data_IF_889011565808
#
_entry.id   IF_889011565808
#
_cell.length_a   1.000
_cell.length_b   1.000
_cell.length_c   1.000
_cell.angle_alpha   90.00
_cell.angle_beta   90.00
_cell.angle_gamma   90.00
#
_symmetry.space_group_name_H-M   'P 1'
#
loop_
_entity.id
_entity.type
_entity.pdbx_description
1 polymer ?
#
# COMPACT_ATOMS: atom_id res chain seq x y z
N UNK A 1 -15.76 3.01 -18.90
CA UNK A 1 -17.00 3.70 -18.10
C UNK A 1 -17.98 3.62 -18.37
N UNK A 2 -19.01 3.09 -18.68
CA UNK A 2 -20.50 3.62 -19.07
C UNK A 2 -20.67 5.18 -18.43
N UNK A 3 -21.90 5.46 -18.78
CA UNK A 3 -22.41 7.04 -17.88
C UNK A 3 -22.32 6.49 -16.43
N UNK A 4 -23.13 4.95 -16.05
CA UNK A 4 -23.89 4.62 -14.93
C UNK A 4 -22.68 3.82 -13.90
N UNK A 5 -21.29 4.16 -14.84
CA UNK A 5 -19.91 3.43 -14.06
C UNK A 5 -19.66 4.81 -13.34
N UNK A 6 -19.40 5.75 -13.87
CA UNK A 6 -19.24 6.84 -12.96
C UNK A 6 -20.15 7.44 -12.23
N UNK A 7 -20.80 7.09 -12.51
CA UNK A 7 -22.10 7.56 -11.56
C UNK A 7 -22.43 6.83 -10.52
N UNK A 8 -22.17 5.53 -10.55
CA UNK A 8 -21.86 4.31 -9.28
C UNK A 8 -21.07 4.72 -8.41
N UNK A 9 -20.32 4.98 -8.72
CA UNK A 9 -18.45 5.21 -8.15
C UNK A 9 -19.08 6.80 -7.19
N UNK A 10 -19.35 8.08 -7.91
CA UNK A 10 -20.10 9.08 -7.18
C UNK A 10 -20.66 9.06 -6.22
N UNK A 11 -21.75 8.10 -6.13
CA UNK A 11 -22.78 7.79 -5.40
C UNK A 11 -22.52 7.05 -4.17
N UNK A 12 -21.78 6.22 -4.70
CA UNK A 12 -21.21 5.50 -3.59
C UNK A 12 -19.87 6.19 -2.49
N UNK A 13 -19.59 7.63 -2.92
CA UNK A 13 -18.18 8.06 -2.33
C UNK A 13 -19.50 9.31 -1.47
N UNK A 14 -20.34 9.47 -1.22
CA UNK A 14 -21.30 9.60 -0.21
C UNK A 14 -21.61 9.55 0.94
N UNK A 15 -21.62 8.12 1.20
CA UNK A 15 -22.06 6.73 2.17
C UNK A 15 -20.18 6.18 2.59
N UNK A 16 -19.26 6.35 1.75
CA UNK A 16 -18.10 5.51 2.09
C UNK A 16 -17.91 5.68 3.76
N UNK A 17 -17.84 6.81 4.27
CA UNK A 17 -17.83 7.15 5.85
C UNK A 17 -18.66 5.76 6.34
N UNK A 18 -19.83 5.57 6.56
CA UNK A 18 -20.01 5.02 6.95
C UNK A 18 -20.51 3.86 7.08
N UNK A 19 -20.08 2.97 5.86
CA UNK A 19 -19.54 2.51 5.24
C UNK A 19 -18.20 1.66 6.01
N UNK A 20 -17.46 2.76 5.91
CA UNK A 20 -15.85 2.64 6.86
C UNK A 20 -15.73 2.35 8.49
N UNK A 21 -16.96 3.05 8.69
CA UNK A 21 -17.10 3.13 10.12
C UNK A 21 -17.43 1.63 10.57
N UNK A 22 -19.03 1.33 9.86
CA UNK A 22 -19.13 -0.06 10.04
C UNK A 22 -18.84 -1.21 9.94
N UNK A 23 -17.37 -1.53 9.02
CA UNK A 23 -16.51 -2.40 8.73
C UNK A 23 -15.43 -1.89 9.70
N UNK A 24 -15.23 -1.01 10.14
CA UNK A 24 -14.00 -1.15 11.31
C UNK A 24 -14.82 -1.14 12.73
N UNK A 25 -15.50 -0.90 12.90
CA UNK A 25 -16.38 -1.12 14.04
C UNK A 25 -16.98 -3.10 14.43
N UNK A 26 -17.08 -3.81 13.34
CA UNK A 26 -17.71 -4.92 13.19
C UNK A 26 -16.60 -5.70 13.03
N UNK A 27 -14.87 -5.03 12.83
CA UNK A 27 -14.10 -5.81 12.91
C UNK A 27 -13.61 -7.08 13.50
N UNK A 28 -13.32 -8.65 13.37
CA UNK A 28 -13.36 -9.74 14.06
C UNK A 28 -12.40 -9.60 15.42
N UNK A 29 -11.30 -8.60 14.39
CA UNK A 29 -10.18 -8.54 15.45
C UNK A 29 -9.94 -7.42 16.78
N UNK A 30 -11.46 -6.69 16.50
CA UNK A 30 -11.44 -6.11 17.69
C UNK A 30 -13.04 -6.92 18.69
N UNK A 31 -13.45 -8.06 18.54
CA UNK A 31 -14.03 -8.62 19.28
C UNK A 31 -13.12 -9.75 20.31
N UNK A 32 -11.93 -10.08 19.45
CA UNK A 32 -10.78 -10.69 19.89
C UNK A 32 -10.15 -10.03 20.89
N UNK A 33 -9.29 -8.73 20.26
CA UNK A 33 -8.43 -7.98 20.93
C UNK A 33 -8.88 -6.42 21.05
N UNK A 34 -10.55 -5.75 22.05
CA UNK A 34 -11.25 -4.74 22.14
C UNK A 34 -10.11 -3.75 21.85
N UNK A 35 -8.99 -3.74 22.05
CA UNK A 35 -8.15 -2.51 21.34
C UNK A 35 -7.25 -2.62 20.47
N UNK A 36 -7.16 -3.91 19.67
CA UNK A 36 -6.90 -3.85 18.31
C UNK A 36 -6.67 -2.73 17.78
N UNK A 37 -7.35 -2.52 17.02
CA UNK A 37 -7.53 -1.03 16.68
C UNK A 37 -7.29 0.16 17.02
N UNK A 38 -7.12 0.34 18.10
CA UNK A 38 -6.60 1.94 18.91
C UNK A 38 -4.97 1.62 19.31
N UNK A 39 -4.34 0.38 18.63
CA UNK A 39 -3.01 0.15 18.42
C UNK A 39 -2.37 0.76 17.03
N UNK A 40 -3.49 1.61 16.59
CA UNK A 40 -3.21 2.20 15.15
C UNK A 40 -2.75 4.16 15.81
N UNK A 41 -1.77 4.67 15.26
CA UNK A 41 -2.17 5.99 15.08
C UNK A 41 -1.78 6.54 13.59
N UNK A 42 -2.57 7.79 13.58
CA UNK A 42 -2.67 8.35 12.36
C UNK A 42 -1.59 9.08 11.95
N UNK A 43 -1.22 9.52 10.58
CA UNK A 43 -0.25 9.81 9.72
C UNK A 43 0.06 11.53 10.92
N UNK A 44 -1.12 12.28 11.26
CA UNK A 44 -0.27 13.14 11.96
C UNK A 44 -0.13 13.20 13.42
N UNK A 45 -0.12 12.01 13.87
CA UNK A 45 0.70 11.48 15.34
C UNK A 45 1.86 10.96 14.97
N UNK A 46 2.50 10.29 14.02
CA UNK A 46 3.91 10.11 12.90
C UNK A 46 4.55 11.31 12.73
N UNK A 47 4.03 12.90 12.25
CA UNK A 47 4.82 13.60 11.87
C UNK A 47 5.26 14.43 13.13
N UNK A 48 4.00 14.45 14.28
CA UNK A 48 4.72 14.45 15.74
C UNK A 48 5.78 13.89 16.50
N UNK A 49 5.71 12.31 16.19
CA UNK A 49 6.70 11.67 16.87
C UNK A 49 8.03 11.73 16.00
N UNK A 50 7.91 11.91 14.69
CA UNK A 50 9.04 12.07 14.03
C UNK A 50 10.04 13.25 14.51
N UNK A 51 9.40 14.18 14.78
CA UNK A 51 9.88 15.39 15.58
C UNK A 51 11.08 14.91 16.00
N UNK A 52 10.74 14.24 17.21
CA UNK A 52 10.77 13.56 18.63
C UNK A 52 12.16 12.40 18.18
N UNK A 53 12.00 11.69 17.31
CA UNK A 53 12.56 10.72 16.74
C UNK A 53 14.05 11.03 15.42
N UNK A 54 13.82 12.44 15.30
CA UNK A 54 14.88 12.89 14.16
C UNK A 54 16.57 13.38 14.72
N UNK A 55 16.55 13.64 16.23
CA UNK A 55 17.91 13.54 16.96
C UNK A 55 18.20 12.53 17.67
N UNK A 56 17.46 10.99 16.92
CA UNK A 56 17.91 10.08 17.40
C UNK A 56 18.76 9.01 16.39
N UNK A 57 17.72 9.38 15.00
CA UNK A 57 18.06 8.22 13.60
C UNK A 57 17.41 9.78 12.73
N UNK A 58 18.46 10.54 12.25
CA UNK A 58 17.62 11.31 11.30
C UNK A 58 16.80 10.61 9.76
N UNK A 59 17.50 9.91 9.50
CA UNK A 59 17.09 9.12 8.16
C UNK A 59 15.32 8.52 8.35
N UNK A 60 15.59 7.72 10.11
CA UNK A 60 13.94 6.75 9.52
C UNK A 60 12.82 7.92 9.74
N UNK A 61 12.63 8.83 10.49
CA UNK A 61 11.46 9.63 10.48
C UNK A 61 11.27 10.03 8.82
N UNK A 62 12.24 10.84 8.32
CA UNK A 62 12.12 11.17 7.13
C UNK A 62 11.44 10.06 5.50
N UNK A 63 12.13 9.23 6.07
CA UNK A 63 11.76 7.68 4.87
C UNK A 63 10.38 7.27 5.23
N UNK A 64 10.06 7.24 6.62
CA UNK A 64 8.36 6.93 7.54
C UNK A 64 7.61 7.83 6.68
N UNK A 65 7.53 9.00 6.50
CA UNK A 65 6.89 10.53 6.23
C UNK A 65 7.14 10.51 4.22
N UNK A 66 7.94 9.72 4.00
CA UNK A 66 8.08 9.34 2.48
C UNK A 66 6.96 8.01 1.92
N UNK A 67 7.37 7.02 2.97
CA UNK A 67 6.81 5.99 2.47
C UNK A 67 4.89 6.34 2.61
N UNK A 68 4.60 7.27 3.60
CA UNK A 68 3.15 7.06 3.79
C UNK A 68 2.90 7.73 2.84
N UNK A 69 3.41 8.64 1.83
CA UNK A 69 3.25 9.31 0.90
C UNK A 69 3.56 9.03 -0.17
N UNK A 70 3.72 7.87 -0.82
CA UNK A 70 3.52 6.43 -1.56
C UNK A 70 2.93 5.80 -1.07
N UNK A 71 2.26 5.68 0.01
CA UNK A 71 1.41 4.18 0.36
C UNK A 71 -0.08 5.32 -0.10
N UNK A 72 -0.59 3.82 -0.64
CA UNK A 72 -1.74 4.73 -1.28
C UNK A 72 -3.23 3.26 -0.97
N UNK A 73 -4.37 4.06 -1.17
CA UNK A 73 -5.57 3.24 -1.16
C UNK A 73 -5.71 2.81 -2.17
N UNK A 74 -6.38 1.55 -2.56
CA UNK A 74 -7.08 0.65 -3.58
C UNK A 74 -8.13 0.19 -3.04
N UNK A 75 -9.28 0.65 -4.37
CA UNK A 75 -10.88 0.12 -4.23
C UNK A 75 -10.59 -0.28 -5.64
N UNK A 76 -11.40 -1.62 -5.32
CA UNK A 76 -11.44 -2.19 -6.90
C UNK A 76 -13.13 -2.49 -6.68
N UNK A 77 -13.75 -2.00 -7.45
CA UNK A 77 -15.19 -2.58 -7.92
C UNK A 77 -15.29 -3.85 -8.86
N UNK A 78 -16.45 -5.16 -8.01
CA UNK A 78 -16.77 -6.19 -8.46
C UNK A 78 -17.96 -6.21 -8.81
N UNK A 79 -18.32 -5.83 -10.54
CA UNK A 79 -19.23 -5.89 -10.51
C UNK A 79 -20.67 -7.09 -10.46
N UNK A 80 -20.01 -8.59 -10.52
CA UNK A 80 -20.31 -9.56 -10.71
C UNK A 80 -20.66 -9.86 -9.20
N UNK A 81 -19.94 -9.67 -7.75
CA UNK A 81 -20.49 -9.51 -7.00
C UNK A 81 -21.36 -8.15 -5.81
N UNK A 82 -21.36 -6.93 -6.77
CA UNK A 82 -22.38 -5.97 -6.40
C UNK A 82 -21.04 -5.32 -5.31
N UNK A 83 -19.94 -5.53 -4.65
CA UNK A 83 -19.58 -5.27 -3.95
C UNK A 83 -18.22 -4.54 -4.60
N UNK A 84 -17.66 -3.26 -3.10
CA UNK A 84 -16.05 -2.86 -3.18
C UNK A 84 -15.00 -3.78 -2.64
N UNK A 85 -13.87 -4.28 -3.20
CA UNK A 85 -13.01 -4.80 -2.15
C UNK A 85 -11.75 -3.56 -1.70
N UNK A 86 -12.05 -3.13 -0.49
CA UNK A 86 -10.84 -2.10 -0.29
C UNK A 86 -9.64 -2.84 -0.11
N UNK A 87 -8.55 -2.30 -0.08
CA UNK A 87 -7.19 -2.52 0.31
C UNK A 87 -5.67 -1.45 0.22
N UNK A 88 -4.80 -2.06 0.51
CA UNK A 88 -3.35 -0.96 0.42
C UNK A 88 -2.46 -1.61 -0.35
N UNK A 89 -1.99 -0.25 -1.42
CA UNK A 89 -0.56 -0.58 -2.12
C UNK A 89 0.14 0.50 -1.60
N UNK A 90 1.48 -0.14 -2.17
CA UNK A 90 2.53 1.31 -2.57
C UNK A 90 3.28 1.40 -3.72
N UNK A 91 3.41 3.00 -4.09
CA UNK A 91 4.16 3.51 -5.58
C UNK A 91 5.34 2.80 -5.66
N UNK A 92 5.66 2.11 -6.94
CA UNK A 92 7.42 1.73 -6.69
C UNK A 92 7.82 2.41 -7.76
N UNK A 93 7.03 2.69 -8.87
CA UNK A 93 7.54 3.72 -9.91
C UNK A 93 6.26 4.17 -10.69
N UNK A 94 7.09 5.79 -11.09
CA UNK A 94 6.56 6.82 -11.74
C UNK A 94 6.83 6.66 -13.27
N UNK A 95 6.52 6.53 -14.11
CA UNK A 95 6.90 7.29 -15.81
C UNK A 95 5.77 8.45 -15.94
N UNK A 96 6.10 9.10 -16.23
CA UNK A 96 5.95 10.27 -17.22
C UNK A 96 5.83 10.03 -18.43
N UNK A 97 4.82 9.90 -19.72
CA UNK A 97 4.37 9.75 -20.88
C UNK A 97 3.68 11.06 -21.64
N UNK A 98 4.33 11.28 -22.29
CA UNK A 98 4.19 12.16 -23.45
C UNK A 98 4.10 11.68 -24.96
N UNK A 99 2.98 12.01 -25.49
CA UNK A 99 3.20 11.54 -26.83
C UNK A 99 2.29 10.24 -27.39
N UNK A 100 1.96 9.47 -25.72
CA UNK A 100 1.49 8.27 -26.18
C UNK A 100 0.47 7.90 -25.70
N UNK A 101 -0.95 7.40 -26.28
CA UNK A 101 -2.38 7.09 -25.46
C UNK A 101 -2.17 6.32 -24.23
N UNK A 102 -3.39 6.70 -23.32
CA UNK A 102 -3.45 7.01 -21.93
C UNK A 102 -3.90 5.21 -22.57
N UNK A 103 -3.86 3.72 -21.74
CA UNK A 103 -4.48 2.62 -21.29
C UNK A 103 -5.40 2.67 -21.35
N UNK A 104 -6.00 3.75 -20.29
CA UNK A 104 -7.24 3.86 -19.81
C UNK A 104 -8.70 3.64 -20.09
N UNK A 105 -9.09 2.83 -21.07
CA UNK A 105 -10.46 2.87 -22.16
C UNK A 105 -11.50 3.76 -21.36
N UNK A 106 -11.74 4.59 -20.05
CA UNK A 106 -12.58 5.30 -19.51
C UNK A 106 -12.07 6.81 -19.95
N UNK A 107 -10.91 7.15 -19.86
CA UNK A 107 -10.48 8.09 -20.10
C UNK A 107 -10.80 8.90 -21.29
N UNK A 108 -10.96 10.44 -21.11
CA UNK A 108 -11.55 11.02 -21.84
C UNK A 108 -10.70 11.72 -23.32
N UNK A 109 -9.05 11.29 -22.77
CA UNK A 109 -7.91 11.45 -23.57
C UNK A 109 -7.42 10.36 -24.02
N UNK A 110 -8.01 8.96 -24.52
CA UNK A 110 -7.79 8.19 -24.88
C UNK A 110 -7.45 7.81 -26.43
N UNK A 111 -8.21 9.12 -26.73
CA UNK A 111 -7.76 8.87 -28.52
C UNK A 111 -6.80 10.50 -28.91
N UNK A 112 -6.42 10.49 -27.94
CA UNK A 112 -5.70 12.22 -28.13
C UNK A 112 -4.05 12.31 -27.52
N UNK A 113 -3.52 11.95 -28.39
CA UNK A 113 -1.80 11.88 -28.75
C UNK A 113 -1.55 13.28 -28.22
N UNK A 114 -2.31 14.04 -27.85
CA UNK A 114 -1.13 15.54 -27.46
C UNK A 114 -1.34 15.70 -26.30
N UNK A 115 -1.30 14.67 -25.13
CA UNK A 115 -1.71 14.90 -23.97
C UNK A 115 -0.67 14.17 -23.52
N UNK A 116 -0.07 14.46 -21.99
CA UNK A 116 0.64 14.16 -21.54
C UNK A 116 0.11 13.11 -20.21
N UNK A 117 0.29 12.26 -19.40
CA UNK A 117 -0.56 11.31 -18.46
C UNK A 117 1.14 10.53 -17.77
N UNK A 118 0.65 10.27 -16.41
CA UNK A 118 1.63 9.72 -15.66
C UNK A 118 1.09 7.82 -15.69
N UNK A 119 2.40 7.25 -15.41
CA UNK A 119 2.11 5.67 -15.49
C UNK A 119 2.59 5.33 -13.89
N UNK A 120 1.71 5.17 -13.13
CA UNK A 120 2.14 4.73 -11.65
C UNK A 120 2.20 2.63 -11.31
N UNK A 121 3.28 2.22 -11.39
CA UNK A 121 3.36 0.73 -10.55
C UNK A 121 2.61 0.80 -9.06
N UNK A 122 2.03 0.00 -9.22
CA UNK A 122 1.50 0.04 -7.48
C UNK A 122 1.93 -1.84 -7.09
N UNK A 123 2.37 -2.32 -6.15
CA UNK A 123 2.57 -3.32 -5.22
C UNK A 123 1.60 -3.74 -4.30
N UNK A 124 1.04 -4.79 -3.73
CA UNK A 124 -0.05 -4.96 -3.43
C UNK A 124 0.11 -6.32 -3.28
N UNK A 125 -1.24 -7.36 -2.83
CA UNK A 125 -1.00 -8.47 -2.66
C UNK A 125 -2.07 -9.19 -3.84
N UNK A 126 -2.33 -10.57 -4.21
CA UNK A 126 -3.06 -10.82 -5.24
C UNK A 126 -4.45 -10.92 -5.20
N UNK A 127 -5.15 -11.00 -3.74
CA UNK A 127 -6.45 -11.05 -3.23
C UNK A 127 -6.84 -9.83 -3.46
N UNK A 128 -6.24 -8.57 -3.42
CA UNK A 128 -7.05 -7.45 -3.58
C UNK A 128 -6.60 -6.39 -5.31
N UNK A 129 -5.77 -7.29 -6.08
CA UNK A 129 -5.89 -7.10 -7.84
C UNK A 129 -5.41 -8.11 -8.25
N UNK A 130 -5.42 -9.12 -8.74
CA UNK A 130 -4.26 -10.11 -9.06
C UNK A 130 -5.08 -10.43 -10.66
N UNK A 131 -6.05 -10.19 -11.46
CA UNK A 131 -6.44 -10.19 -12.89
C UNK A 131 -6.74 -8.50 -13.23
N UNK A 132 -5.96 -8.59 -14.48
CA UNK A 132 -6.43 -7.56 -15.73
C UNK A 132 -7.57 -6.84 -15.41
N UNK A 133 -8.42 -8.02 -15.61
CA UNK A 133 -10.10 -7.39 -14.76
C UNK A 133 -10.49 -6.72 -13.81
N UNK A 134 -10.16 -6.92 -12.57
CA UNK A 134 -9.59 -6.58 -11.44
C UNK A 134 -8.97 -4.84 -11.74
N UNK A 135 -7.53 -5.12 -12.35
CA UNK A 135 -6.90 -3.78 -12.36
C UNK A 135 -7.62 -2.63 -13.31
N UNK A 136 -8.70 -3.43 -14.26
CA UNK A 136 -9.53 -2.13 -14.91
C UNK A 136 -10.40 -1.28 -13.85
N UNK A 137 -11.13 -2.39 -13.01
CA UNK A 137 -11.63 -1.77 -12.13
C UNK A 137 -11.47 -1.23 -11.24
N UNK A 138 -9.78 -1.33 -10.68
CA UNK A 138 -9.60 -0.35 -9.75
C UNK A 138 -9.22 0.89 -9.71
N UNK A 139 -9.30 1.67 -8.67
CA UNK A 139 -8.72 2.99 -8.15
C UNK A 139 -8.16 3.04 -7.00
N UNK A 140 -7.07 3.93 -7.73
CA UNK A 140 -5.90 4.29 -6.51
C UNK A 140 -6.14 5.55 -6.11
N UNK A 141 -6.50 5.78 -4.28
CA UNK A 141 -6.22 7.39 -4.24
C UNK A 141 -5.23 7.83 -3.21
N UNK A 142 -4.34 8.65 -3.79
CA UNK A 142 -3.20 9.45 -3.54
C UNK A 142 -3.56 9.95 -1.82
N UNK A 143 -3.24 10.09 -1.04
CA UNK A 143 -3.11 10.93 -0.16
C UNK A 143 -4.32 10.97 0.91
N UNK A 144 -4.64 9.96 1.06
CA UNK A 144 -6.13 9.86 1.54
C UNK A 144 -5.77 9.36 3.02
N UNK A 145 -5.18 10.53 3.36
CA UNK A 145 -4.71 11.05 5.37
C UNK A 145 -5.68 11.03 6.37
N UNK A 146 -6.67 11.51 5.86
CA UNK A 146 -7.83 12.03 7.35
C UNK A 146 -9.38 11.14 6.82
N UNK A 147 -9.72 10.97 7.74
CA UNK A 147 -11.25 10.59 8.01
C UNK A 147 -12.12 12.11 7.92
N UNK A 148 -13.48 11.22 7.37
CA UNK A 148 -14.25 12.60 7.49
C UNK A 148 -14.46 13.06 8.96
N UNK A 149 -13.97 14.21 9.04
CA UNK A 149 -14.21 15.24 10.02
C UNK A 149 -15.24 16.57 9.78
N UNK A 150 -16.23 16.66 10.41
CA UNK A 150 -17.44 17.94 9.96
C UNK A 150 -17.71 18.34 8.66
N UNK A 151 -18.96 18.27 8.22
CA UNK A 151 -19.51 18.50 7.18
C UNK A 151 -18.81 19.77 6.48
N UNK A 152 -18.24 20.90 6.93
CA UNK A 152 -17.61 21.87 6.63
C UNK A 152 -16.04 21.72 5.91
N UNK A 153 -15.88 20.83 6.90
CA UNK A 153 -13.85 20.28 6.67
C UNK A 153 -13.80 19.57 5.69
N UNK A 154 -14.51 18.56 5.64
CA UNK A 154 -15.01 17.50 4.58
C UNK A 154 -14.44 18.30 3.05
N UNK A 155 -15.40 19.33 2.42
CA UNK A 155 -15.00 19.67 1.26
C UNK A 155 -13.61 19.88 0.86
N UNK A 156 -12.44 20.31 1.95
CA UNK A 156 -11.56 20.81 1.83
C UNK A 156 -10.26 19.77 1.59
N UNK A 157 -10.90 18.61 2.27
CA UNK A 157 -9.71 17.53 2.64
C UNK A 157 -10.03 16.70 1.45
N UNK A 158 -10.85 16.43 0.63
CA UNK A 158 -11.36 15.48 -0.02
C UNK A 158 -10.78 16.35 -1.71
N UNK A 159 -10.30 17.65 -1.43
CA UNK A 159 -9.80 18.22 -2.25
C UNK A 159 -8.52 18.05 -2.95
N UNK A 160 -7.44 17.31 -1.71
CA UNK A 160 -6.27 16.87 -1.79
C UNK A 160 -5.85 15.45 -2.31
N UNK A 161 -7.13 14.32 -2.35
CA UNK A 161 -7.12 12.88 -2.55
C UNK A 161 -7.10 13.19 -3.82
N UNK A 162 -6.07 12.58 -4.89
CA UNK A 162 -5.86 12.48 -6.46
C UNK A 162 -6.07 11.39 -6.61
N UNK A 163 -6.79 10.85 -7.71
CA UNK A 163 -7.10 9.73 -8.23
C UNK A 163 -6.12 9.13 -9.42
N UNK A 164 -5.94 7.83 -9.70
CA UNK A 164 -5.18 6.97 -10.74
C UNK A 164 -6.39 5.78 -11.04
N UNK A 165 -6.11 5.18 -12.21
CA UNK A 165 -7.42 4.33 -12.65
C UNK A 165 -6.15 3.32 -13.44
N UNK A 166 -6.66 1.92 -12.43
CA UNK A 166 -5.72 1.11 -12.97
C UNK A 166 -6.16 0.50 -13.76
N UNK A 167 -5.30 -0.50 -15.13
CA UNK A 167 -5.53 -0.89 -16.30
C UNK A 167 -4.55 -1.91 -17.03
N UNK A 168 -4.09 -2.80 -16.03
CA UNK A 168 -2.88 -4.15 -16.53
C UNK A 168 -2.11 -4.10 -15.47
N UNK A 169 -2.40 -6.23 -15.09
CA UNK A 169 -1.64 -6.22 -14.23
C UNK A 169 0.09 -6.71 -14.54
N UNK A 170 1.07 -5.87 -14.10
CA UNK A 170 2.44 -6.35 -14.39
C UNK A 170 2.84 -7.59 -14.70
N UNK A 171 2.62 -7.90 -12.95
CA UNK A 171 3.77 -9.24 -12.53
C UNK A 171 2.31 -9.85 -11.48
N UNK A 172 2.54 -11.28 -10.70
CA UNK A 172 1.36 -11.75 -10.09
C UNK A 172 2.49 -13.17 -10.22
N UNK A 173 1.78 -13.40 -8.82
CA UNK A 173 2.92 -14.43 -8.27
C UNK A 173 1.83 -16.25 -8.55
N UNK A 174 0.77 -16.03 -9.68
CA UNK A 174 0.18 -17.07 -9.81
C UNK A 174 0.70 -18.19 -10.93
N UNK A 175 1.75 -18.20 -10.62
CA UNK A 175 2.78 -19.61 -10.75
C UNK A 175 2.55 -21.13 -9.74
N UNK A 176 1.25 -21.14 -10.15
CA UNK A 176 1.02 -23.01 -9.02
C UNK A 176 1.31 -23.15 -7.69
N UNK A 177 1.97 -21.48 -6.68
CA UNK A 177 2.11 -21.58 -5.57
C UNK A 177 1.37 -20.57 -5.03
N UNK A 178 -0.19 -21.21 -4.60
CA UNK A 178 -0.87 -19.65 -4.42
C UNK A 178 -0.79 -19.06 -2.84
N UNK A 179 0.73 -19.69 -2.32
CA UNK A 179 0.74 -19.01 -0.94
C UNK A 179 1.57 -17.91 -0.96
N UNK A 180 1.78 -17.60 -2.14
CA UNK A 180 2.60 -16.34 -2.25
C UNK A 180 1.96 -14.65 -2.33
N UNK A 181 0.78 -15.04 -2.77
CA UNK A 181 -0.14 -14.00 -3.10
C UNK A 181 0.31 -12.58 -2.58
N UNK A 182 1.64 -12.06 -4.31
CA UNK A 182 2.12 -11.37 -4.65
C UNK A 182 1.21 -10.88 -5.93
N UNK A 183 1.52 -9.51 -5.81
CA UNK A 183 0.98 -8.60 -7.00
C UNK A 183 1.46 -7.46 -7.11
N UNK A 184 1.37 -6.49 -8.45
CA UNK A 184 1.69 -5.44 -8.93
C UNK A 184 1.16 -4.86 -9.97
N UNK A 185 0.74 -4.08 -10.44
CA UNK A 185 -0.33 -3.17 -11.15
C UNK A 185 -0.11 -1.99 -11.71
N UNK A 186 -0.67 -1.71 -12.93
CA UNK A 186 -0.29 -0.17 -13.52
C UNK A 186 -1.48 0.52 -13.35
N UNK A 187 -1.35 1.72 -13.09
CA UNK A 187 -2.59 2.67 -13.02
C UNK A 187 -2.31 4.14 -13.78
N UNK A 188 -3.13 4.93 -14.41
CA UNK A 188 -2.79 6.09 -15.02
C UNK A 188 -3.62 7.43 -14.11
N UNK A 189 -2.38 8.94 -14.23
CA UNK A 189 -3.06 9.72 -14.12
C UNK A 189 -2.92 11.00 -15.19
N UNK A 190 -3.97 11.70 -15.57
CA UNK A 190 -3.51 12.80 -16.29
C UNK A 190 -3.19 14.40 -15.00
N UNK A 191 -2.74 14.09 -13.62
CA UNK A 191 -2.58 14.91 -12.66
C UNK A 191 -0.97 15.09 -13.34
N UNK A 192 -0.53 16.35 -14.02
CA UNK A 192 0.59 16.56 -14.04
C UNK A 192 1.43 16.97 -12.26
N UNK A 193 0.95 17.65 -11.74
CA UNK A 193 1.25 18.44 -10.57
C UNK A 193 1.25 16.73 -9.42
N UNK A 194 0.66 16.10 -9.41
CA UNK A 194 0.39 14.14 -8.94
C UNK A 194 2.15 13.28 -9.22
N UNK A 195 2.06 13.62 -10.46
CA UNK A 195 3.50 13.09 -11.40
C UNK A 195 4.27 13.12 -10.77
N UNK A 196 4.96 14.45 -10.82
CA UNK A 196 6.09 15.44 -10.09
C UNK A 196 6.19 15.00 -8.84
N UNK A 197 5.28 15.22 -7.94
CA UNK A 197 5.10 15.14 -6.42
C UNK A 197 5.28 13.91 -6.03
N UNK A 198 4.38 12.88 -6.40
CA UNK A 198 4.48 11.06 -6.40
C UNK A 198 5.95 10.91 -6.77
N UNK A 199 6.82 10.95 -7.79
CA UNK A 199 7.82 11.13 -7.87
C UNK A 199 9.10 11.53 -7.58
N UNK A 200 9.50 13.03 -6.99
CA UNK A 200 9.75 13.46 -6.59
C UNK A 200 10.08 12.81 -4.50
N UNK A 201 9.05 12.08 -4.30
CA UNK A 201 9.13 11.41 -2.99
C UNK A 201 9.24 10.32 -3.21
N UNK A 202 9.16 9.61 -4.58
CA UNK A 202 9.80 8.08 -4.99
C UNK A 202 11.27 7.95 -4.76
N UNK A 203 12.05 9.48 -5.32
CA UNK A 203 13.09 9.22 -5.22
C UNK A 203 14.39 9.68 -3.92
N UNK A 204 13.25 10.37 -3.38
CA UNK A 204 13.79 10.57 -1.45
C UNK A 204 13.47 9.04 -0.90
N UNK A 205 12.72 8.46 -1.14
CA UNK A 205 12.07 7.32 -0.64
C UNK A 205 13.68 6.33 -0.41
N UNK A 206 13.90 6.20 -1.92
CA UNK A 206 15.03 5.24 -2.59
C UNK A 206 16.32 5.63 -1.54
N UNK A 207 16.69 6.80 -2.35
CA UNK A 207 17.75 7.66 -1.16
C UNK A 207 17.96 7.22 0.45
N UNK A 208 17.00 7.02 1.01
CA UNK A 208 16.85 7.36 1.97
C UNK A 208 16.56 5.55 2.71
N UNK A 209 15.92 5.05 2.11
CA UNK A 209 16.16 3.39 1.93
C UNK A 209 17.12 3.07 2.13
N UNK A 210 18.43 3.04 0.98
CA UNK A 210 19.67 2.62 0.82
C UNK A 210 20.58 2.44 1.87
N UNK A 211 19.92 4.17 2.90
CA UNK A 211 21.03 4.44 3.80
C UNK A 211 20.40 4.06 4.54
N UNK A 212 19.49 3.90 5.41
CA UNK A 212 18.64 3.17 6.26
C UNK A 212 18.86 0.97 6.41
N UNK A 213 19.08 0.50 5.08
CA UNK A 213 19.51 -0.40 4.77
C UNK A 213 20.88 -1.08 5.38
N UNK A 214 21.74 0.00 4.36
CA UNK A 214 23.00 -0.01 5.03
C UNK A 214 23.31 -0.10 6.31
N UNK A 215 22.61 1.14 7.35
CA UNK A 215 22.79 1.25 8.97
C UNK A 215 22.26 -0.29 9.51
N UNK A 216 21.31 -0.68 9.04
CA UNK A 216 20.70 -1.67 10.15
C UNK A 216 21.20 -2.94 9.50
N UNK A 217 21.48 -3.37 8.40
CA UNK A 217 21.61 -4.70 8.18
C UNK A 217 22.87 -5.48 8.67
N UNK A 218 23.27 -4.61 9.51
CA UNK A 218 24.86 -5.42 10.16
C UNK A 218 24.55 -5.34 11.52
N UNK A 219 23.31 -4.15 12.02
CA UNK A 219 23.11 -3.84 13.73
C UNK A 219 22.42 -4.47 14.23
N UNK A 220 21.42 -4.85 13.28
CA UNK A 220 20.10 -5.32 14.07
C UNK A 220 19.76 -6.94 13.34
N UNK A 221 20.17 -7.95 14.97
CA UNK A 221 20.14 -9.21 14.93
C UNK A 221 18.64 -9.43 15.18
N UNK A 222 18.32 -10.57 14.93
CA UNK A 222 17.54 -11.50 15.66
C UNK A 222 15.80 -11.08 15.86
N UNK A 223 15.07 -11.26 17.12
CA UNK A 223 13.41 -10.41 16.80
C UNK A 223 13.02 -9.48 17.15
N UNK A 224 13.91 -8.68 17.69
CA UNK A 224 13.94 -7.34 18.10
C UNK A 224 13.61 -6.18 16.89
N UNK A 225 13.80 -6.54 15.49
CA UNK A 225 13.80 -5.62 14.23
C UNK A 225 12.57 -5.12 14.57
N UNK A 226 12.22 -3.60 14.42
CA UNK A 226 11.13 -2.95 14.33
C UNK A 226 10.68 -2.96 13.28
N UNK A 227 8.62 -3.50 13.40
CA UNK A 227 8.37 -3.21 12.08
C UNK A 227 7.38 -1.75 12.31
N UNK A 228 7.32 -1.21 10.88
CA UNK A 228 6.22 -0.21 10.78
C UNK A 228 5.66 -0.68 9.69
N UNK A 229 4.18 -0.15 10.15
CA UNK A 229 3.29 -0.81 8.86
C UNK A 229 2.30 0.74 8.18
N UNK A 230 2.11 0.98 7.36
CA UNK A 230 1.74 2.09 6.83
C UNK A 230 0.08 1.54 5.87
N UNK A 231 -0.89 1.45 6.50
CA UNK A 231 -1.92 1.10 5.74
C UNK A 231 -3.11 1.72 5.88
N UNK A 232 -4.17 1.35 4.95
CA UNK A 232 -6.16 1.90 4.75
C UNK A 232 -6.20 0.62 5.05
N UNK A 233 -6.77 0.68 6.91
CA UNK A 233 -7.84 -0.11 7.51
C UNK A 233 -8.98 0.43 6.70
N UNK A 234 -9.61 -1.17 6.22
CA UNK A 234 -11.24 -1.13 6.11
C UNK A 234 -11.76 -0.17 4.69
N UNK A 235 -10.67 -0.27 4.15
CA UNK A 235 -10.46 1.42 3.09
C UNK A 235 -10.61 2.97 3.50
N UNK A 236 -10.38 3.03 4.85
CA UNK A 236 -10.30 3.69 5.95
C UNK A 236 -9.09 5.01 5.42
N UNK A 237 -8.86 6.09 6.83
CA UNK A 237 -7.88 6.95 6.19
C UNK A 237 -6.79 6.27 6.60
N UNK A 238 -5.50 6.50 5.87
CA UNK A 238 -4.08 6.16 6.19
C UNK A 238 -3.71 5.91 7.88
N UNK A 239 -3.69 4.59 8.16
CA UNK A 239 -2.97 4.29 9.79
C UNK A 239 -1.58 4.06 10.11
N UNK A 240 -1.26 4.04 10.98
CA UNK A 240 0.04 3.62 10.99
C UNK A 240 0.57 2.74 12.28
N UNK A 241 0.79 1.49 12.05
CA UNK A 241 1.22 0.60 13.29
C UNK A 241 2.38 0.33 13.61
N UNK A 242 3.16 -0.44 14.40
CA UNK A 242 4.52 -0.26 15.17
C UNK A 242 4.76 -1.83 15.67
N UNK A 243 4.84 -2.82 15.74
CA UNK A 243 5.64 -3.80 16.15
C UNK A 243 7.20 -4.21 16.25
N UNK A 244 6.68 -5.25 16.10
CA UNK A 244 8.60 -6.31 15.88
C UNK A 244 8.30 -7.23 15.76
N UNK A 245 9.65 -8.13 15.04
CA UNK A 245 9.36 -9.62 14.44
C UNK A 245 8.88 -10.68 15.79
N UNK A 246 8.00 -11.75 15.29
CA UNK A 246 7.54 -12.83 16.34
C UNK A 246 8.09 -13.89 16.29
N UNK A 247 8.36 -14.16 15.32
CA UNK A 247 8.78 -15.98 14.56
C UNK A 247 10.28 -15.79 13.79
N UNK A 248 10.89 -16.87 13.91
CA UNK A 248 11.78 -17.03 12.72
C UNK A 248 11.54 -16.01 11.41
N UNK A 249 12.21 -15.51 10.60
CA UNK A 249 11.97 -15.85 9.00
C UNK A 249 11.73 -17.29 8.84
N UNK A 250 10.55 -17.21 7.47
CA UNK A 250 10.18 -18.14 6.89
C UNK A 250 11.29 -18.17 5.55
N UNK A 251 11.93 -19.10 4.87
CA UNK A 251 12.41 -19.17 3.68
C UNK A 251 10.95 -20.21 2.72
N UNK A 252 11.07 -19.53 1.95
CA UNK A 252 9.79 -20.08 1.08
C UNK A 252 10.40 -20.80 -0.02
N UNK A 253 11.50 -19.96 -0.91
CA UNK A 253 12.40 -20.61 -2.41
C UNK A 253 13.22 -19.80 -2.29
N UNK A 254 14.29 -20.50 -2.72
CA UNK A 254 15.49 -20.24 -3.00
C UNK A 254 15.30 -19.50 -4.84
N UNK A 255 15.49 -18.22 -5.41
CA UNK A 255 15.37 -17.86 -6.51
C UNK A 255 16.60 -17.67 -6.93
N UNK A 256 16.84 -17.18 -8.63
CA UNK A 256 18.13 -16.63 -9.43
C UNK A 256 19.30 -15.83 -8.22
N UNK A 257 20.32 -15.79 -8.28
CA UNK A 257 21.41 -15.61 -7.62
C UNK A 257 21.35 -15.76 -5.82
N UNK A 258 21.20 -17.06 -5.90
CA UNK A 258 21.02 -17.20 -4.54
C UNK A 258 20.02 -16.46 -3.53
N UNK A 259 18.97 -16.06 -4.10
CA UNK A 259 18.30 -15.17 -3.35
C UNK A 259 17.19 -15.63 -2.96
N UNK A 260 16.94 -15.29 -1.31
CA UNK A 260 15.95 -16.16 -0.47
C UNK A 260 14.46 -15.23 -0.44
N UNK A 261 13.50 -15.82 -0.89
CA UNK A 261 12.27 -15.33 -1.07
C UNK A 261 11.83 -16.04 0.56
N UNK A 262 11.26 -14.88 1.05
CA UNK A 262 11.03 -15.48 2.35
C UNK A 262 9.75 -14.28 3.23
N UNK A 263 9.39 -14.80 4.24
CA UNK A 263 8.31 -13.96 4.73
C UNK A 263 8.03 -14.04 6.14
N UNK A 264 8.00 -12.51 6.58
CA UNK A 264 8.01 -12.57 8.19
C UNK A 264 7.00 -12.42 8.91
N UNK A 265 6.98 -12.89 10.34
CA UNK A 265 5.67 -12.81 11.65
C UNK A 265 6.01 -11.68 12.06
N UNK A 266 4.99 -10.96 12.48
CA UNK A 266 4.83 -9.74 13.39
C UNK A 266 3.74 -9.07 14.22
N UNK A 267 3.92 -8.24 15.05
CA UNK A 267 2.73 -8.07 16.26
C UNK A 267 2.10 -6.75 16.20
N UNK A 268 2.74 -6.26 14.75
CA UNK A 268 2.32 -4.72 14.39
C UNK A 268 0.86 -5.30 14.34
N UNK A 269 0.13 -4.21 14.82
CA UNK A 269 -1.63 -4.45 14.29
C UNK A 269 -1.70 -4.17 12.81
N UNK A 270 -2.53 -4.94 12.43
CA UNK A 270 -3.46 -5.38 11.02
C UNK A 270 -4.42 -6.25 11.07
N UNK A 271 -5.44 -5.62 9.45
CA UNK A 271 -6.66 -6.42 9.53
C UNK A 271 -6.95 -6.73 8.03
N UNK A 272 -8.09 -7.24 7.72
CA UNK A 272 -8.24 -7.88 6.04
C UNK A 272 -7.86 -6.46 5.45
N UNK A 273 -8.12 -5.33 5.88
CA UNK A 273 -8.23 -3.72 4.35
C UNK A 273 -6.91 -3.85 4.94
N UNK A 274 -6.00 -3.80 5.74
CA UNK A 274 -4.74 -3.36 6.03
C UNK A 274 -3.62 -4.54 4.64
N UNK A 275 -4.34 -5.28 3.96
CA UNK A 275 -3.77 -6.40 2.85
C UNK A 275 -2.93 -5.31 1.66
N UNK A 276 -1.97 -5.85 1.52
CA UNK A 276 -1.50 -5.11 0.08
C UNK A 276 -0.17 -4.20 1.12
N UNK A 277 -0.70 -3.61 2.21
CA UNK A 277 0.57 -2.41 3.27
C UNK A 277 1.67 -2.72 3.06
N UNK A 278 2.75 -1.82 2.69
CA UNK A 278 4.00 -1.59 2.84
C UNK A 278 4.32 -1.88 4.21
N UNK A 279 5.65 -2.94 4.57
CA UNK A 279 5.76 -2.96 5.23
C UNK A 279 7.33 -2.38 5.68
N UNK A 280 7.85 -1.61 6.59
CA UNK A 280 9.33 -1.51 7.24
C UNK A 280 9.63 -2.12 7.69
N UNK A 281 10.93 -3.31 7.90
CA UNK A 281 11.43 -3.79 8.51
C UNK A 281 13.03 -3.49 8.73
N UNK A 282 13.15 -3.43 9.88
CA UNK A 282 14.69 -2.92 10.38
C UNK A 282 15.67 -3.50 10.05
N UNK A 283 16.55 -3.48 8.89
CA UNK A 283 17.29 -4.09 8.05
C UNK A 283 17.20 -5.42 7.05
N UNK A 284 16.36 -4.74 6.60
CA UNK A 284 15.53 -5.49 5.39
C UNK A 284 15.51 -4.49 4.01
N UNK A 285 15.01 -5.08 3.06
CA UNK A 285 15.22 -4.04 1.57
C UNK A 285 13.65 -4.15 0.80
N UNK A 286 13.26 -2.93 1.13
CA UNK A 286 11.68 -2.32 1.18
C UNK A 286 11.77 -2.21 -0.66
N UNK A 287 11.78 -3.20 -1.33
CA UNK A 287 12.11 -3.28 -2.98
C UNK A 287 13.06 -1.81 -3.48
N UNK A 288 13.26 -2.11 -4.53
CA UNK A 288 14.06 -0.89 -5.18
C UNK A 288 15.46 -0.92 -5.40
N UNK A 289 15.97 -2.21 -5.47
CA UNK A 289 17.49 -2.54 -5.65
C UNK A 289 17.45 -3.18 -7.14
N UNK A 290 16.28 -3.01 -7.74
CA UNK A 290 16.43 -3.89 -8.73
C UNK A 290 14.91 -4.56 -8.67
N UNK A 291 14.70 -5.28 -7.80
CA UNK A 291 13.78 -6.41 -7.51
C UNK A 291 12.20 -5.32 -7.27
N UNK A 292 10.83 -5.58 -7.83
CA UNK A 292 9.60 -5.22 -7.61
C UNK A 292 9.07 -5.81 -6.44
N UNK A 293 10.03 -6.88 -5.07
CA UNK A 293 9.30 -7.24 -4.29
C UNK A 293 9.73 -6.84 -3.19
N UNK A 294 8.26 -6.27 -2.22
CA UNK A 294 8.76 -5.77 -0.80
C UNK A 294 7.92 -6.87 -0.50
N UNK A 295 7.90 -6.49 0.95
CA UNK A 295 7.05 -7.66 2.02
C UNK A 295 5.72 -6.88 2.30
N UNK A 296 4.98 -6.90 1.35
CA UNK A 296 3.38 -6.05 1.75
C UNK A 296 2.80 -7.19 2.55
N UNK A 297 1.96 -6.70 3.68
CA UNK A 297 1.27 -7.10 4.99
C UNK A 297 -0.03 -8.27 4.05
N UNK A 298 -0.23 -9.44 4.38
CA UNK A 298 -0.38 -10.47 3.48
C UNK A 298 -1.83 -11.09 4.82
N UNK A 299 -3.06 -10.93 4.39
CA UNK A 299 -4.32 -11.85 5.19
C UNK A 299 -5.07 -12.61 4.58
N UNK A 300 -4.46 -13.55 3.53
CA UNK A 300 -5.45 -13.97 3.05
C UNK A 300 -5.63 -15.30 4.15
N UNK A 301 -4.38 -15.92 4.87
CA UNK A 301 -4.15 -16.76 6.06
C UNK A 301 -4.06 -16.53 7.21
N UNK A 302 -5.16 -15.58 7.77
CA UNK A 302 -5.12 -15.81 8.86
C UNK A 302 -5.38 -16.99 9.95
N UNK A 303 -4.28 -17.44 10.44
CA UNK A 303 -3.51 -18.50 11.07
C UNK A 303 -4.60 -18.11 12.71
N UNK A 304 -5.42 -18.53 12.96
CA UNK A 304 -6.21 -18.58 14.28
C UNK A 304 -5.58 -19.03 15.32
N UNK A 305 -4.28 -19.94 15.13
CA UNK A 305 -3.98 -20.78 15.88
C UNK A 305 -2.71 -19.74 16.49
N UNK A 306 -1.74 -19.21 15.82
CA UNK A 306 -0.69 -18.24 15.85
C UNK A 306 -1.00 -16.76 16.63
N UNK A 307 -2.48 -16.39 16.16
CA UNK A 307 -2.74 -14.36 15.90
C UNK A 307 -1.43 -14.12 15.53
N UNK A 308 -0.67 -14.26 14.59
CA UNK A 308 0.34 -13.33 13.95
C UNK A 308 -0.26 -12.72 12.90
N UNK A 309 0.41 -11.49 12.74
CA UNK A 309 -0.01 -10.96 11.41
C UNK A 309 1.91 -11.03 10.52
N UNK A 310 1.76 -11.48 9.18
CA UNK A 310 2.74 -11.79 8.09
C UNK A 310 2.63 -11.20 6.87
N UNK A 311 3.94 -11.54 6.12
CA UNK A 311 3.92 -10.71 5.25
C UNK A 311 3.80 -11.12 3.60
N UNK A 312 3.96 -10.99 2.74
CA UNK A 312 3.27 -11.83 1.83
C UNK A 312 5.00 -11.78 1.45
N UNK A 313 5.28 -12.26 -0.11
CA UNK A 313 6.41 -12.73 -0.10
C UNK A 313 7.36 -11.42 -0.54
N UNK A 314 8.64 -11.84 -0.27
CA UNK A 314 9.87 -10.43 -0.26
C UNK A 314 11.61 -10.88 -0.01
N UNK A 315 12.66 -10.45 -0.45
CA UNK A 315 13.88 -10.56 -0.63
C UNK A 315 14.53 -10.32 1.05
N UNK A 316 15.24 -11.31 1.36
CA UNK A 316 16.07 -10.70 2.94
C UNK A 316 16.73 -9.93 2.70
N UNK A 317 17.86 -10.34 1.54
CA UNK A 317 18.79 -9.62 1.24
C UNK A 317 18.86 -9.47 -0.14
N UNK A 318 20.39 -7.36 -0.47
CA UNK A 318 20.13 -7.56 -1.96
C UNK A 318 21.66 -8.16 -1.86
N UNK A 319 21.50 -9.34 -3.01
CA UNK A 319 22.78 -9.85 -3.96
C UNK A 319 24.27 -8.33 -4.18
#
# INVERSE_FOLDING_TARGET
MSSTQKGRIEIQERNIHETYLDSYNKCEKNEDDRNHHKKYFSVAELERISDILLERQPCLPIFLLHMQKLTVKISVDLPDKGTIRDGTGIVMKVVHKRGELCPVKSCKFYRKRLHSWGEFTVATVNHIVGTDTEARNAAVDFFFDHGNTSSRKRKKQHKKVRRALGFHVVQNDNEDDEELDWSCFQCASHNEKLIQKVKNYLQIYKDIQKRLYTLYKNIIHGRDKLVVIISHPHGGPKKVSIGKITLPKESLKTVRDNQDWCRYYYQAATCNGSSGAPIFIAGQPIAGFGYWFGHPHNHSTYDEETLHSYSSVGVDHVV
#
